data_IF_326680259650
#
_entry.id   IF_326680259650
#
_cell.length_a   1.000
_cell.length_b   1.000
_cell.length_c   1.000
_cell.angle_alpha   90.00
_cell.angle_beta   90.00
_cell.angle_gamma   90.00
#
_symmetry.space_group_name_H-M   'P 1'
#
loop_
_entity.id
_entity.type
_entity.pdbx_description
1 polymer ?
#
# COMPACT_ATOMS: atom_id res chain seq x y z
N UNK A 1 12.66 2.30 28.35
CA UNK A 1 12.01 2.84 26.76
C UNK A 1 11.06 1.20 26.49
N UNK A 2 10.23 1.73 25.89
CA UNK A 2 9.63 -0.21 25.41
C UNK A 2 10.52 -0.87 24.51
N UNK A 3 10.82 -1.83 24.88
CA UNK A 3 11.78 -2.98 24.06
C UNK A 3 11.03 -2.49 22.19
N UNK A 4 12.42 -2.08 21.60
CA UNK A 4 11.74 -1.75 20.10
C UNK A 4 11.88 -3.51 19.76
N UNK A 5 10.68 -3.55 18.84
CA UNK A 5 10.29 -4.58 18.15
C UNK A 5 11.13 -5.17 17.16
N UNK A 6 11.76 -5.52 16.73
CA UNK A 6 13.09 -5.81 15.68
C UNK A 6 12.12 -6.38 14.51
N UNK A 7 11.04 -7.36 14.85
CA UNK A 7 10.52 -8.19 14.25
C UNK A 7 9.16 -7.05 13.44
N UNK A 8 8.42 -6.25 13.90
CA UNK A 8 8.07 -5.50 13.23
C UNK A 8 8.92 -4.20 11.99
N UNK A 9 10.51 -3.90 12.85
CA UNK A 9 10.89 -3.04 11.64
C UNK A 9 11.65 -3.93 10.35
N UNK A 10 11.78 -5.44 10.63
CA UNK A 10 11.71 -6.15 9.45
C UNK A 10 10.47 -6.55 8.32
N UNK A 11 9.45 -6.72 9.16
CA UNK A 11 8.21 -6.94 8.36
C UNK A 11 7.94 -5.64 7.10
N UNK A 12 7.86 -4.36 7.92
CA UNK A 12 8.12 -3.66 7.61
C UNK A 12 8.37 -2.90 6.03
N UNK A 13 9.79 -3.30 6.63
CA UNK A 13 11.17 -3.38 5.18
C UNK A 13 10.81 -3.92 4.37
N UNK A 14 10.39 -4.94 4.11
CA UNK A 14 9.87 -6.09 2.88
C UNK A 14 8.31 -5.27 2.65
N UNK A 15 7.46 -4.86 3.59
CA UNK A 15 6.29 -4.32 3.32
C UNK A 15 6.49 -3.07 2.10
N UNK A 16 7.42 -2.40 2.22
CA UNK A 16 7.86 -0.82 1.59
C UNK A 16 8.36 -1.37 0.57
N UNK A 17 9.23 -2.41 0.16
CA UNK A 17 9.64 -2.90 -1.08
C UNK A 17 8.94 -3.55 -1.78
N UNK A 18 7.81 -4.28 -1.37
CA UNK A 18 6.60 -5.07 -1.97
C UNK A 18 5.65 -3.52 -2.61
N UNK A 19 5.09 -2.87 -1.99
CA UNK A 19 4.40 -2.04 -2.40
C UNK A 19 4.49 -1.07 -3.75
N UNK A 20 5.82 -1.38 -4.26
CA UNK A 20 6.52 -0.66 -5.51
C UNK A 20 6.01 -1.77 -6.91
N UNK A 21 5.75 -3.16 -6.28
CA UNK A 21 5.79 -3.84 -7.26
C UNK A 21 4.28 -3.45 -7.80
N UNK A 22 3.62 -3.37 -6.92
CA UNK A 22 1.95 -2.53 -7.86
C UNK A 22 1.79 -1.27 -7.88
N UNK A 23 2.62 -0.43 -7.38
CA UNK A 23 2.46 0.81 -7.70
C UNK A 23 3.59 1.72 -8.75
N UNK A 24 4.10 0.65 -9.43
CA UNK A 24 5.00 0.98 -10.71
C UNK A 24 3.94 1.03 -11.49
N UNK A 25 3.06 0.43 -12.08
CA UNK A 25 1.66 0.08 -12.73
C UNK A 25 1.30 1.46 -12.94
N UNK A 26 0.52 2.00 -11.75
CA UNK A 26 0.07 3.18 -11.84
C UNK A 26 0.53 4.03 -11.96
N UNK A 27 2.13 4.33 -11.77
CA UNK A 27 3.14 5.63 -11.48
C UNK A 27 3.51 5.42 -13.32
N UNK A 28 3.67 3.98 -14.00
CA UNK A 28 4.72 4.36 -15.54
C UNK A 28 4.07 4.02 -16.48
N UNK A 29 3.13 3.61 -16.14
CA UNK A 29 2.14 3.35 -17.27
C UNK A 29 0.39 4.09 -17.14
N UNK A 30 -0.44 3.80 -18.34
CA UNK A 30 -1.90 4.10 -18.62
C UNK A 30 -2.54 3.41 -17.17
N UNK A 31 -3.95 3.79 -16.55
CA UNK A 31 -4.16 3.10 -15.44
C UNK A 31 -5.12 2.00 -15.67
N UNK A 32 -5.38 1.67 -17.34
CA UNK A 32 -5.75 0.46 -17.66
C UNK A 32 -5.17 -0.81 -17.46
N UNK A 33 -2.99 -0.45 -17.62
CA UNK A 33 -2.65 -0.99 -17.61
C UNK A 33 -2.25 -1.93 -15.79
N UNK A 34 -3.12 -1.46 -15.13
CA UNK A 34 -3.06 -1.55 -13.85
C UNK A 34 -4.30 -2.95 -13.66
N UNK A 35 -5.35 -3.03 -14.02
CA UNK A 35 -6.44 -3.77 -14.23
C UNK A 35 -6.47 -4.99 -15.45
N UNK A 36 -5.89 -4.89 -16.62
CA UNK A 36 -5.88 -5.17 -17.47
C UNK A 36 -4.02 -5.76 -18.14
N UNK A 37 -4.27 -7.16 -18.42
CA UNK A 37 -2.63 -7.53 -18.95
C UNK A 37 -2.67 -7.32 -20.87
N UNK A 38 -3.90 -6.89 -20.98
CA UNK A 38 -4.69 -6.72 -22.61
C UNK A 38 -4.69 -5.00 -22.63
N UNK A 39 -4.24 -4.24 -21.97
CA UNK A 39 -4.10 -2.87 -22.08
C UNK A 39 -3.67 -2.31 -23.40
N UNK A 40 -2.57 -2.50 -24.07
CA UNK A 40 -2.14 -2.07 -25.41
C UNK A 40 -1.63 -3.52 -26.46
N UNK A 41 -1.75 -3.30 -27.65
CA UNK A 41 -1.01 -4.25 -28.57
C UNK A 41 0.78 -4.24 -28.45
N UNK A 42 1.25 -5.57 -29.24
CA UNK A 42 2.68 -5.40 -29.36
C UNK A 42 3.22 -5.52 -27.81
N UNK A 43 2.37 -5.94 -26.53
CA UNK A 43 3.22 -6.42 -25.14
C UNK A 43 3.38 -7.93 -25.62
N UNK A 44 4.41 -8.40 -24.58
CA UNK A 44 5.41 -9.67 -24.90
C UNK A 44 4.36 -10.76 -24.22
N UNK A 45 4.69 -11.73 -24.52
CA UNK A 45 3.98 -13.24 -24.36
C UNK A 45 4.33 -13.18 -22.56
N UNK A 46 4.76 -12.51 -22.11
CA UNK A 46 5.35 -12.77 -20.51
C UNK A 46 4.11 -11.74 -19.98
N UNK A 47 3.86 -10.92 -20.46
CA UNK A 47 2.30 -9.67 -20.07
C UNK A 47 1.72 -10.87 -18.57
N UNK A 48 0.49 -11.49 -19.42
CA UNK A 48 -0.49 -12.26 -18.86
C UNK A 48 0.57 -13.12 -17.84
N UNK A 49 1.41 -13.87 -18.12
CA UNK A 49 2.24 -14.94 -16.80
C UNK A 49 3.16 -13.71 -15.38
N UNK A 50 2.97 -12.83 -16.38
CA UNK A 50 3.59 -11.65 -15.01
C UNK A 50 2.47 -11.15 -14.46
N UNK A 51 1.66 -10.50 -15.23
CA UNK A 51 0.17 -10.11 -14.62
C UNK A 51 -0.50 -10.95 -13.48
N UNK A 52 -0.75 -11.91 -13.74
CA UNK A 52 -0.98 -13.33 -12.79
C UNK A 52 0.21 -13.71 -11.68
N UNK A 53 1.09 -13.29 -11.75
CA UNK A 53 2.20 -13.36 -10.74
C UNK A 53 2.11 -12.23 -9.85
N UNK A 54 1.99 -11.38 -10.62
CA UNK A 54 2.09 -9.98 -9.79
C UNK A 54 0.99 -9.99 -9.05
N UNK A 55 -0.25 -9.83 -9.03
CA UNK A 55 -1.18 -9.90 -9.19
C UNK A 55 -1.28 -11.07 -7.54
N UNK A 56 -1.58 -11.91 -8.09
CA UNK A 56 -0.88 -13.08 -6.62
C UNK A 56 0.07 -12.97 -5.68
N UNK A 57 1.21 -12.06 -5.84
CA UNK A 57 2.12 -12.53 -4.56
C UNK A 57 2.11 -10.94 -4.33
N UNK A 58 1.43 -9.64 -4.49
CA UNK A 58 1.31 -8.79 -4.52
C UNK A 58 0.32 -7.80 -4.30
N UNK A 59 -0.89 -7.84 -5.23
CA UNK A 59 -1.81 -7.00 -4.99
C UNK A 59 -2.55 -7.13 -3.85
N UNK A 60 -3.12 -5.96 -3.01
CA UNK A 60 -3.64 -5.94 -1.76
C UNK A 60 -2.55 -6.39 -0.84
N UNK A 61 -1.91 -7.26 -0.67
CA UNK A 61 -0.75 -8.06 0.13
C UNK A 61 -0.22 -6.84 1.18
N UNK A 62 0.56 -6.30 0.27
CA UNK A 62 1.21 -5.29 0.83
C UNK A 62 0.42 -3.90 1.63
N UNK A 63 -0.53 -3.92 0.72
CA UNK A 63 -1.12 -2.73 1.74
C UNK A 63 -1.79 -3.11 3.00
N UNK A 64 -2.07 -4.54 2.79
CA UNK A 64 -2.94 -5.03 4.41
C UNK A 64 -1.41 -4.88 5.12
N UNK A 65 -0.38 -5.50 4.84
CA UNK A 65 0.66 -5.32 5.76
C UNK A 65 1.04 -4.18 6.36
N UNK A 66 0.98 -2.85 5.48
CA UNK A 66 0.82 -1.21 6.13
C UNK A 66 0.23 -1.39 6.55
N UNK A 67 -1.09 -1.55 6.28
CA UNK A 67 -2.18 -1.41 7.55
C UNK A 67 -2.66 -1.77 8.42
N UNK A 68 -1.72 -3.01 8.62
CA UNK A 68 -1.98 -3.85 10.01
C UNK A 68 -0.60 -3.39 10.74
N UNK A 69 0.20 -3.21 10.47
CA UNK A 69 1.44 -2.71 11.43
C UNK A 69 1.05 -1.18 11.65
N UNK A 70 0.93 -0.20 10.50
CA UNK A 70 0.29 1.41 10.89
C UNK A 70 -0.82 1.10 11.94
N UNK A 71 -1.19 0.47 11.96
CA UNK A 71 -2.30 0.57 13.53
C UNK A 71 -1.89 0.22 14.63
N UNK A 72 -1.00 -1.30 14.83
CA UNK A 72 0.27 -1.20 15.73
C UNK A 72 0.72 -0.55 16.22
N UNK A 73 1.40 0.37 15.41
CA UNK A 73 2.38 1.70 15.28
C UNK A 73 1.51 2.78 16.25
N UNK A 74 0.43 2.85 15.75
CA UNK A 74 -0.66 4.00 16.57
C UNK A 74 -0.67 3.31 18.05
N UNK A 75 -0.84 1.74 18.37
CA UNK A 75 -1.24 1.67 19.38
C UNK A 75 0.09 1.49 19.84
N UNK A 76 1.33 0.92 19.80
CA UNK A 76 2.77 1.35 21.02
C UNK A 76 2.51 2.87 21.51
N UNK A 77 2.71 3.90 20.17
CA UNK A 77 2.94 4.97 20.51
C UNK A 77 1.71 5.33 21.77
N UNK A 78 0.31 5.07 21.89
CA UNK A 78 -0.07 5.67 22.57
C UNK A 78 0.00 5.19 23.67
N UNK A 79 -0.10 3.36 23.88
CA UNK A 79 0.66 3.40 25.10
C UNK A 79 1.88 3.98 26.10
N UNK A 80 2.97 3.81 24.88
CA UNK A 80 3.74 4.48 25.28
C UNK A 80 3.63 6.31 26.04
N UNK A 81 2.71 6.78 25.07
CA UNK A 81 2.09 8.22 25.74
C UNK A 81 1.76 8.08 27.27
N UNK A 82 0.19 7.24 27.16
CA UNK A 82 -0.21 6.70 29.04
C UNK A 82 0.78 6.62 29.67
N UNK A 83 1.90 5.78 29.49
CA UNK A 83 3.03 5.58 30.65
C UNK A 83 3.40 6.39 31.38
N UNK A 84 3.77 7.21 30.24
CA UNK A 84 4.45 8.57 30.65
C UNK A 84 3.73 9.84 30.92
N UNK A 85 2.28 9.35 31.51
CA UNK A 85 1.34 10.45 31.37
C UNK A 85 1.72 12.07 30.63
N UNK A 86 1.81 11.43 29.54
CA UNK A 86 1.57 12.67 28.36
C UNK A 86 0.27 12.41 27.28
N UNK A 87 -0.49 13.81 27.07
CA UNK A 87 -1.48 13.66 26.68
C UNK A 87 -1.19 12.70 25.46
N UNK A 88 -1.64 11.51 24.95
CA UNK A 88 -1.42 10.45 24.29
C UNK A 88 -2.03 10.96 22.79
N UNK A 89 -3.78 11.20 22.77
CA UNK A 89 -4.87 11.06 21.90
C UNK A 89 -4.42 13.02 21.53
N UNK A 90 -3.61 13.80 21.62
CA UNK A 90 -3.11 15.25 20.94
C UNK A 90 -2.18 14.71 20.62
N UNK A 91 -1.08 14.10 21.22
CA UNK A 91 0.20 13.99 20.33
C UNK A 91 -0.04 12.89 18.81
N UNK A 92 -0.87 11.83 18.86
CA UNK A 92 -1.51 10.95 18.09
C UNK A 92 -1.90 11.89 17.09
N UNK A 93 -2.31 12.88 17.34
CA UNK A 93 -3.63 13.77 16.41
C UNK A 93 -2.22 14.78 15.65
N UNK A 94 -1.27 15.09 16.25
CA UNK A 94 -0.54 16.26 15.79
C UNK A 94 0.26 15.19 14.94
N UNK A 95 0.27 14.30 15.10
CA UNK A 95 1.75 13.23 14.54
C UNK A 95 0.51 12.90 13.10
N UNK A 96 -0.50 12.15 13.03
CA UNK A 96 -1.40 12.09 11.77
C UNK A 96 -2.23 13.90 11.10
N UNK A 97 -1.97 14.51 11.63
CA UNK A 97 -2.22 15.99 10.92
C UNK A 97 -1.18 16.22 9.73
N UNK A 98 0.23 16.17 10.35
CA UNK A 98 1.52 16.10 10.05
C UNK A 98 1.33 14.94 8.72
N UNK A 99 1.27 13.79 8.79
CA UNK A 99 1.00 12.69 7.73
C UNK A 99 0.43 13.39 6.65
N UNK A 100 -1.03 13.68 7.07
CA UNK A 100 -2.06 14.24 6.63
C UNK A 100 -1.42 15.15 5.36
N UNK A 101 -0.87 16.15 5.87
CA UNK A 101 -0.27 17.16 5.15
C UNK A 101 0.71 16.38 3.86
N UNK A 102 2.02 15.72 4.53
CA UNK A 102 2.78 15.06 3.62
C UNK A 102 1.71 13.85 2.71
N UNK A 103 0.69 13.24 2.79
CA UNK A 103 0.22 12.68 1.95
C UNK A 103 -0.50 13.69 0.81
N UNK A 104 -1.10 14.34 1.36
CA UNK A 104 -1.99 16.02 0.65
C UNK A 104 -0.81 16.61 -0.82
N UNK A 105 0.31 16.43 0.32
CA UNK A 105 1.54 17.37 -0.93
C UNK A 105 2.23 16.04 -2.26
N UNK A 106 2.26 14.50 -1.45
CA UNK A 106 2.87 13.64 -2.30
C UNK A 106 1.41 13.11 -3.15
N UNK A 107 0.27 13.09 -2.76
CA UNK A 107 -0.97 13.10 -3.66
C UNK A 107 -1.02 14.14 -4.80
N UNK A 108 -0.75 15.38 -4.38
CA UNK A 108 -1.00 16.48 -5.49
C UNK A 108 0.32 16.58 -6.55
N UNK A 109 1.53 16.04 -6.00
CA UNK A 109 2.58 16.42 -6.55
C UNK A 109 3.33 15.27 -7.61
N UNK A 110 3.20 14.45 -6.91
CA UNK A 110 4.47 12.87 -6.87
C UNK A 110 3.12 11.54 -7.74
N UNK A 111 2.36 11.20 -6.81
CA UNK A 111 1.23 10.02 -7.18
C UNK A 111 0.46 10.05 -6.38
N UNK A 112 -0.92 9.95 -7.62
CA UNK A 112 -2.12 10.08 -7.34
C UNK A 112 -2.61 8.81 -6.07
N UNK A 113 -1.76 7.56 -6.41
CA UNK A 113 -2.90 6.67 -5.65
C UNK A 113 -1.72 6.55 -3.99
N UNK A 114 -1.77 8.02 -3.47
CA UNK A 114 -1.08 8.19 -1.88
C UNK A 114 -2.11 7.42 -0.74
N UNK A 115 -1.13 6.99 -0.24
CA UNK A 115 -1.70 5.74 0.94
C UNK A 115 -1.40 6.88 2.59
N UNK A 116 -0.39 7.52 2.44
CA UNK A 116 -0.73 8.70 3.53
C UNK A 116 -1.28 9.41 4.11
N UNK A 117 -2.44 9.71 3.03
CA UNK A 117 -3.37 10.53 3.37
C UNK A 117 -4.56 9.53 3.90
N UNK A 118 -5.01 8.52 3.09
CA UNK A 118 -5.71 7.45 3.56
C UNK A 118 -5.29 7.06 4.83
N UNK A 119 -3.77 6.38 5.16
CA UNK A 119 -4.14 6.34 6.61
C UNK A 119 -3.93 7.41 7.69
N UNK A 120 -3.72 8.23 7.74
CA UNK A 120 -3.76 9.27 8.20
C UNK A 120 -5.26 9.92 8.47
N UNK A 121 -6.48 9.82 7.40
CA UNK A 121 -7.62 9.63 7.72
C UNK A 121 -8.55 8.16 8.35
N UNK A 122 -8.18 7.61 8.51
CA UNK A 122 -7.85 6.07 8.99
C UNK A 122 -7.51 6.36 10.34
N UNK A 123 -6.42 6.80 10.42
CA UNK A 123 -5.32 6.92 11.82
C UNK A 123 -6.61 7.75 13.09
N UNK A 124 -6.74 9.02 12.34
CA UNK A 124 -7.96 9.49 13.36
C UNK A 124 -9.24 9.65 13.56
N UNK A 125 -9.50 8.23 12.89
CA UNK A 125 -10.92 7.28 13.52
C UNK A 125 -10.15 6.45 14.19
N UNK A 126 -9.31 5.72 13.79
CA UNK A 126 -8.49 4.70 14.85
C UNK A 126 -8.58 5.28 16.31
N UNK A 127 -8.02 6.77 16.30
CA UNK A 127 -7.66 7.21 18.01
C UNK A 127 -8.76 7.10 18.69
N UNK A 128 -10.05 6.84 18.47
CA UNK A 128 -11.39 6.81 18.78
C UNK A 128 -11.38 5.27 19.28
N UNK A 129 -10.78 4.79 18.94
CA UNK A 129 -11.09 2.93 18.93
C UNK A 129 -10.43 2.62 19.92
N UNK A 130 -8.92 2.98 20.35
CA UNK A 130 -7.80 2.47 21.27
C UNK A 130 -8.02 2.05 22.09
N UNK A 131 -8.91 2.97 22.89
CA UNK A 131 -9.71 2.49 24.34
C UNK A 131 -10.50 1.38 24.92
N UNK A 132 -10.89 0.72 23.00
CA UNK A 132 -12.35 -0.18 23.60
C UNK A 132 -11.20 -1.03 23.78
N UNK A 133 -12.15 -2.45 24.19
CA UNK A 133 -11.91 -3.49 24.69
C UNK A 133 -11.23 -4.47 23.56
N UNK A 134 -10.72 -5.59 23.51
CA UNK A 134 -10.12 -5.95 22.33
C UNK A 134 -11.53 -7.06 21.79
N UNK A 135 -12.76 -7.44 22.60
CA UNK A 135 -13.97 -7.74 21.93
C UNK A 135 -14.89 -6.95 20.92
N UNK A 136 -15.04 -5.64 21.69
CA UNK A 136 -15.56 -4.43 20.81
C UNK A 136 -14.60 -4.15 19.71
N UNK A 137 -13.55 -4.12 20.02
CA UNK A 137 -12.44 -4.39 18.22
C UNK A 137 -12.33 -5.10 17.39
N UNK A 138 -12.40 -6.32 17.78
CA UNK A 138 -12.67 -7.34 16.96
C UNK A 138 -14.16 -7.25 16.46
N UNK A 139 -14.99 -7.31 16.99
CA UNK A 139 -16.60 -6.78 16.41
C UNK A 139 -16.58 -5.75 15.00
N UNK A 140 -15.90 -4.87 15.87
CA UNK A 140 -15.81 -3.51 15.28
C UNK A 140 -14.64 -3.50 13.79
N UNK A 141 -13.49 -4.06 14.12
CA UNK A 141 -13.15 -4.58 12.71
C UNK A 141 -13.51 -5.16 11.82
N UNK A 142 -14.42 -6.28 12.09
CA UNK A 142 -15.21 -6.93 10.94
C UNK A 142 -16.71 -6.32 10.39
N UNK A 143 -16.98 -5.41 11.26
CA UNK A 143 -18.18 -4.78 10.75
C UNK A 143 -17.72 -3.42 9.60
N UNK A 144 -16.11 -2.76 10.09
CA UNK A 144 -15.91 -2.01 9.60
C UNK A 144 -15.50 -2.44 8.01
N UNK A 145 -14.59 -3.86 8.06
CA UNK A 145 -14.04 -4.21 6.66
C UNK A 145 -15.79 -4.74 5.89
N UNK A 146 -16.29 -5.34 6.72
CA UNK A 146 -17.42 -5.58 5.87
C UNK A 146 -18.69 -4.28 5.50
N UNK A 147 -18.69 -3.11 6.04
CA UNK A 147 -19.22 -1.84 5.75
C UNK A 147 -18.24 -1.27 4.13
N UNK A 148 -17.21 -1.38 4.50
CA UNK A 148 -16.38 -0.69 3.41
C UNK A 148 -16.38 -2.12 2.23
N UNK A 149 -16.39 -3.26 2.26
CA UNK A 149 -16.65 -3.85 0.87
C UNK A 149 -18.22 -3.56 0.50
N UNK A 150 -19.50 -3.50 1.53
CA UNK A 150 -20.40 -3.23 0.99
C UNK A 150 -20.89 -2.12 0.63
N UNK A 151 -20.28 -1.27 0.67
CA UNK A 151 -20.53 -0.12 0.13
C UNK A 151 -20.00 0.42 -0.96
N UNK A 152 -18.59 -0.74 -1.53
CA UNK A 152 -17.80 -0.38 -2.82
C UNK A 152 -19.23 -1.60 -3.50
N UNK A 153 -19.18 -2.57 -3.00
CA UNK A 153 -20.41 -3.64 -3.71
C UNK A 153 -21.18 -2.93 -4.58
N UNK A 154 -21.82 -2.24 -3.48
CA UNK A 154 -23.36 -1.20 -3.85
C UNK A 154 -23.47 -0.17 -4.88
N UNK A 155 -21.98 0.80 -4.63
CA UNK A 155 -21.44 1.39 -5.33
C UNK A 155 -21.27 1.08 -7.22
N UNK A 156 -20.79 -0.25 -7.07
CA UNK A 156 -20.33 -0.87 -8.43
C UNK A 156 -21.56 -1.73 -8.87
N UNK A 157 -22.61 -2.13 -8.65
CA UNK A 157 -24.25 -2.47 -8.94
C UNK A 157 -24.87 -1.24 -8.88
N UNK A 158 -24.42 -0.45 -8.45
CA UNK A 158 -25.68 1.25 -8.87
C UNK A 158 -24.80 1.11 -10.11
N UNK A 159 -23.68 1.77 -10.84
CA UNK A 159 -22.74 1.78 -11.87
C UNK A 159 -23.62 0.78 -12.82
N UNK A 160 -23.57 0.09 -12.52
CA UNK A 160 -23.42 -1.26 -13.63
C UNK A 160 -25.15 -1.25 -14.11
N UNK A 161 -25.87 -0.92 -12.71
CA UNK A 161 -27.50 -0.61 -13.17
C UNK A 161 -28.02 0.52 -13.99
N UNK A 162 -27.12 1.54 -14.21
CA UNK A 162 -26.99 2.53 -14.66
C UNK A 162 -26.58 2.24 -16.20
N UNK A 163 -25.98 1.54 -16.44
CA UNK A 163 -25.05 1.10 -17.37
C UNK A 163 -23.99 2.27 -17.71
N UNK A 164 -23.76 2.32 -16.48
CA UNK A 164 -22.03 3.58 -16.72
C UNK A 164 -21.14 2.73 -16.58
N UNK A 165 -20.41 2.78 -17.72
CA UNK A 165 -19.02 2.04 -17.25
C UNK A 165 -18.03 2.64 -16.46
N UNK A 166 -17.29 1.66 -16.17
CA UNK A 166 -16.49 1.43 -14.60
C UNK A 166 -15.31 2.32 -15.51
N UNK A 167 -14.85 2.12 -16.76
CA UNK A 167 -14.04 2.87 -17.29
C UNK A 167 -14.60 3.00 -19.06
N UNK A 168 -14.37 3.93 -19.29
CA UNK A 168 -14.61 4.38 -20.74
C UNK A 168 -13.44 4.14 -21.87
N UNK A 169 -12.21 3.39 -21.75
CA UNK A 169 -11.04 2.89 -22.24
C UNK A 169 -12.13 1.39 -23.13
N UNK A 170 -11.83 1.20 -24.26
CA UNK A 170 -11.59 0.23 -25.28
C UNK A 170 -10.25 -0.25 -25.33
N UNK A 171 -9.98 -1.83 -24.66
CA UNK A 171 -9.39 -2.46 -24.84
C UNK A 171 -8.87 -3.35 -26.43
N UNK A 172 -7.74 -3.13 -26.79
CA UNK A 172 -6.66 -2.48 -26.23
C UNK A 172 -6.68 -1.43 -26.81
N UNK A 173 -5.98 -0.14 -26.36
CA UNK A 173 -5.49 1.50 -26.06
C UNK A 173 -5.48 1.47 -27.81
N UNK A 174 -6.01 1.86 -28.41
CA UNK A 174 -5.33 2.77 -29.81
C UNK A 174 -4.05 3.20 -29.86
N UNK A 175 -3.17 3.23 -31.01
CA UNK A 175 -2.04 4.00 -31.04
C UNK A 175 -2.57 5.73 -30.60
N UNK A 176 -3.33 5.66 -31.35
CA UNK A 176 -3.94 7.19 -31.30
C UNK A 176 -4.40 7.44 -29.47
N UNK A 177 -5.01 7.00 -28.65
CA UNK A 177 -5.54 6.69 -27.23
C UNK A 177 -4.34 6.95 -26.38
N UNK A 178 -3.10 5.86 -26.96
CA UNK A 178 -2.01 5.82 -26.44
C UNK A 178 -0.99 7.65 -26.53
N UNK A 179 -0.41 8.03 -27.43
CA UNK A 179 -0.04 8.93 -28.48
C UNK A 179 -0.80 9.77 -27.10
N UNK A 180 -1.98 10.42 -27.41
CA UNK A 180 -2.59 11.04 -26.62
C UNK A 180 -2.16 11.61 -25.08
N UNK A 181 -2.68 10.23 -24.19
CA UNK A 181 -1.95 9.46 -23.12
C UNK A 181 -0.38 10.37 -22.67
N UNK A 182 0.34 9.80 -23.39
CA UNK A 182 1.82 10.23 -23.50
C UNK A 182 2.06 11.56 -23.85
N UNK A 183 0.97 12.69 -24.77
CA UNK A 183 1.46 13.91 -25.03
C UNK A 183 0.81 14.27 -23.51
N UNK A 184 0.13 14.23 -22.60
CA UNK A 184 -0.43 14.86 -21.39
C UNK A 184 0.73 14.15 -20.31
N UNK A 185 1.17 13.14 -20.38
CA UNK A 185 2.17 12.94 -20.05
C UNK A 185 3.18 14.20 -19.40
N UNK A 186 4.19 13.82 -20.49
CA UNK A 186 5.19 14.86 -21.06
C UNK A 186 4.72 16.18 -20.72
N UNK A 187 3.44 16.74 -21.36
CA UNK A 187 3.02 17.98 -20.67
C UNK A 187 2.68 18.17 -19.75
N UNK A 188 4.02 19.29 -18.55
CA UNK A 188 3.95 19.09 -17.31
C UNK A 188 2.50 19.79 -16.90
N UNK A 189 2.13 21.06 -17.24
CA UNK A 189 0.52 21.65 -16.95
C UNK A 189 -0.20 20.27 -17.25
N UNK A 190 -0.66 19.49 -18.27
CA UNK A 190 -1.53 18.71 -18.46
C UNK A 190 -1.63 17.68 -17.70
N UNK A 191 -0.62 17.11 -17.28
CA UNK A 191 0.01 16.31 -15.75
C UNK A 191 -0.05 16.77 -14.73
N UNK A 192 -0.15 17.49 -14.58
CA UNK A 192 -0.67 18.09 -12.92
C UNK A 192 -2.09 18.14 -12.89
N UNK A 193 -2.60 18.30 -13.88
CA UNK A 193 -4.21 18.50 -14.30
C UNK A 193 -4.66 17.59 -13.69
N UNK A 194 -4.04 16.57 -15.05
CA UNK A 194 -4.74 15.40 -14.28
C UNK A 194 -4.47 14.80 -13.28
N UNK A 195 -3.06 14.57 -12.99
CA UNK A 195 -3.37 13.74 -11.57
C UNK A 195 -3.67 14.91 -10.32
N UNK A 196 -3.76 16.68 -9.77
CA UNK A 196 -5.00 16.93 -9.36
C UNK A 196 -6.64 16.39 -9.71
N UNK A 197 -6.72 16.07 -10.93
CA UNK A 197 -8.27 16.02 -10.85
C UNK A 197 -8.21 14.01 -10.36
N UNK A 198 -7.37 13.41 -10.47
CA UNK A 198 -7.37 12.21 -10.28
C UNK A 198 -7.24 11.81 -8.68
N UNK A 199 -6.73 12.48 -8.31
CA UNK A 199 -6.55 12.37 -6.43
C UNK A 199 -7.28 13.23 -5.95
N UNK A 200 -8.02 13.96 -6.30
CA UNK A 200 -9.27 14.79 -5.80
C UNK A 200 -10.30 13.28 -6.24
N UNK A 201 -10.66 12.96 -7.05
CA UNK A 201 -11.58 11.90 -6.84
C UNK A 201 -11.09 10.95 -5.74
N UNK A 202 -9.83 10.56 -6.02
CA UNK A 202 -9.44 9.44 -4.97
C UNK A 202 -9.85 9.80 -3.52
N UNK A 203 -9.86 11.24 -3.35
CA UNK A 203 -9.99 11.71 -1.56
C UNK A 203 -11.38 11.51 -1.50
N UNK A 204 -12.75 11.98 -2.78
CA UNK A 204 -13.76 11.70 -2.51
C UNK A 204 -14.21 10.22 -2.01
N UNK A 205 -13.58 9.39 -3.24
CA UNK A 205 -13.90 8.09 -2.69
C UNK A 205 -13.10 7.09 -1.12
N UNK A 206 -11.66 7.96 -0.63
CA UNK A 206 -11.79 7.31 0.64
C UNK A 206 -12.56 7.27 2.04
N UNK A 207 -13.74 8.31 2.27
CA UNK A 207 -14.61 7.85 2.99
C UNK A 207 -15.80 7.32 2.30
N UNK A 208 -16.01 6.73 1.36
CA UNK A 208 -17.10 6.12 0.83
C UNK A 208 -16.16 4.63 0.63
N UNK A 209 -15.17 4.34 0.75
CA UNK A 209 -14.94 3.11 0.14
C UNK A 209 -13.48 2.45 1.12
N UNK A 210 -12.56 2.81 1.07
CA UNK A 210 -11.34 1.94 1.70
C UNK A 210 -10.88 2.51 2.81
N UNK A 211 -11.77 3.47 3.51
CA UNK A 211 -11.33 4.20 4.58
C UNK A 211 -11.83 3.70 6.04
N UNK A 212 -12.97 2.82 5.69
CA UNK A 212 -13.76 1.44 6.97
C UNK A 212 -12.79 0.17 6.51
N UNK A 213 -12.80 -0.05 5.46
CA UNK A 213 -11.81 -1.69 5.20
C UNK A 213 -10.20 -1.25 6.04
N UNK A 214 -9.64 -0.22 5.39
CA UNK A 214 -8.01 -0.41 6.21
C UNK A 214 -8.21 0.18 7.74
N UNK A 215 -9.42 0.52 8.39
CA UNK A 215 -9.44 0.45 9.61
C UNK A 215 -9.87 -0.47 10.60
N UNK A 216 -10.45 -1.16 9.43
CA UNK A 216 -10.62 -2.57 10.23
C UNK A 216 -9.47 -3.55 9.96
N UNK A 217 -8.15 -3.43 9.14
CA UNK A 217 -7.06 -4.12 8.88
C UNK A 217 -6.60 -3.18 10.41
N UNK A 218 -6.39 -2.30 10.58
CA UNK A 218 -5.07 -1.77 11.13
C UNK A 218 -6.12 -2.07 12.79
N UNK A 219 -6.97 -2.11 12.99
CA UNK A 219 -7.82 -3.37 14.99
C UNK A 219 -7.51 -4.17 14.43
N UNK A 220 -7.48 -4.71 13.47
CA UNK A 220 -6.69 -6.52 13.56
C UNK A 220 -5.71 -6.37 13.70
N UNK A 221 -4.65 -5.52 13.31
CA UNK A 221 -2.88 -5.75 13.59
C UNK A 221 -3.01 -4.94 14.84
N UNK A 222 -3.65 -4.40 15.72
CA UNK A 222 -3.39 -4.05 17.14
C UNK A 222 -4.22 -5.69 17.83
N UNK A 223 -5.13 -6.18 17.15
CA UNK A 223 -5.15 -7.15 17.94
C UNK A 223 -4.30 -8.12 17.80
N UNK A 224 -3.97 -8.72 16.72
CA UNK A 224 -2.21 -9.62 16.47
C UNK A 224 -1.09 -9.16 17.77
N UNK A 225 -1.16 -7.92 17.77
CA UNK A 225 0.03 -7.29 18.47
C UNK A 225 -0.51 -7.91 19.98
N UNK A 226 -1.75 -7.35 20.71
CA UNK A 226 -2.18 -7.77 21.97
C UNK A 226 -1.87 -9.34 21.93
N UNK A 227 -2.22 -9.74 21.06
CA UNK A 227 -1.99 -11.25 20.97
C UNK A 227 -0.68 -11.95 21.28
N UNK A 228 0.43 -11.42 20.94
CA UNK A 228 1.68 -11.75 21.22
C UNK A 228 1.95 -12.29 19.80
N UNK A 229 1.01 -12.11 17.97
CA UNK A 229 1.31 -12.75 17.25
C UNK A 229 3.07 -12.46 16.02
N UNK A 230 3.40 -10.73 17.07
CA UNK A 230 4.52 -10.57 16.49
C UNK A 230 6.02 -10.46 17.19
N UNK A 231 5.82 -11.54 17.94
CA UNK A 231 6.76 -12.27 19.31
C UNK A 231 6.94 -13.19 19.49
N UNK A 232 6.11 -14.05 18.93
CA UNK A 232 6.03 -15.72 19.20
C UNK A 232 5.37 -16.75 18.37
N UNK A 233 6.29 -17.72 17.81
CA UNK A 233 6.66 -18.23 17.01
C UNK A 233 5.29 -19.67 16.60
N UNK A 234 4.39 -19.87 18.14
CA UNK A 234 3.52 -20.28 18.32
C UNK A 234 2.25 -20.07 17.28
N UNK A 235 2.26 -18.71 16.68
CA UNK A 235 1.22 -18.45 15.19
C UNK A 235 1.76 -18.80 14.09
N UNK A 236 2.70 -19.58 14.12
CA UNK A 236 3.40 -19.98 12.67
C UNK A 236 2.30 -20.94 11.70
N UNK A 237 1.42 -22.09 12.39
CA UNK A 237 1.11 -22.60 11.77
C UNK A 237 -0.33 -22.16 11.47
N UNK A 238 -1.08 -21.40 12.26
CA UNK A 238 -2.19 -20.30 11.73
C UNK A 238 -2.17 -19.83 10.59
N UNK A 239 -0.51 -18.82 10.94
CA UNK A 239 -0.27 -18.01 9.93
C UNK A 239 0.08 -19.21 8.19
N UNK A 240 0.64 -20.07 8.35
CA UNK A 240 0.82 -20.58 7.11
C UNK A 240 -0.70 -20.98 6.37
N UNK A 241 -1.35 -21.61 7.63
CA UNK A 241 -3.28 -21.72 6.90
C UNK A 241 -3.50 -21.00 6.32
N UNK A 242 -3.54 -19.06 6.84
CA UNK A 242 -3.58 -18.23 6.63
C UNK A 242 -3.22 -17.47 4.83
N UNK A 243 -1.86 -17.81 4.72
CA UNK A 243 -1.20 -17.72 3.76
C UNK A 243 -1.93 -18.79 2.22
N UNK A 244 -1.47 -20.23 3.06
CA UNK A 244 -2.09 -20.95 2.15
C UNK A 244 -3.57 -20.88 1.14
N UNK A 245 -4.30 -20.31 2.70
CA UNK A 245 -6.11 -20.00 2.22
C UNK A 245 -6.18 -18.51 1.48
N UNK A 246 -5.24 -18.32 1.36
CA UNK A 246 -5.16 -16.75 0.76
C UNK A 246 -4.25 -16.61 -0.62
N UNK A 247 -3.69 -17.69 -0.71
CA UNK A 247 -3.20 -18.10 -2.24
C UNK A 247 -3.72 -18.85 -3.15
N UNK A 248 -4.88 -19.49 -2.83
CA UNK A 248 -5.49 -20.50 -3.75
C UNK A 248 -6.91 -19.68 -3.46
N UNK A 249 -7.28 -18.83 -2.56
CA UNK A 249 -8.64 -18.04 -2.81
C UNK A 249 -7.90 -16.61 -3.70
N UNK A 250 -6.42 -16.22 -3.78
CA UNK A 250 -6.25 -15.35 -4.32
C UNK A 250 -6.14 -15.44 -6.32
N UNK A 251 -5.53 -17.24 -6.21
CA UNK A 251 -5.91 -17.79 -7.45
C UNK A 251 -7.11 -18.32 -8.02
N UNK A 252 -7.96 -18.71 -7.56
CA UNK A 252 -9.52 -18.58 -7.50
C UNK A 252 -9.98 -17.41 -8.47
N UNK A 253 -9.85 -16.24 -7.40
CA UNK A 253 -10.07 -14.89 -8.13
C UNK A 253 -9.11 -14.71 -9.13
N UNK A 254 -7.96 -14.48 -9.93
CA UNK A 254 -7.22 -15.02 -11.00
C UNK A 254 -8.02 -15.57 -12.41
N UNK A 255 -9.02 -17.01 -11.95
CA UNK A 255 -9.60 -17.91 -12.75
C UNK A 255 -10.73 -17.11 -13.01
N UNK A 256 -11.10 -16.42 -12.05
CA UNK A 256 -12.75 -15.50 -12.34
C UNK A 256 -12.07 -14.67 -13.35
N UNK A 257 -11.12 -13.68 -13.06
CA UNK A 257 -10.38 -13.06 -14.04
C UNK A 257 -10.60 -13.26 -15.25
N UNK A 258 -9.82 -14.46 -15.61
CA UNK A 258 -9.20 -14.86 -17.19
C UNK A 258 -10.94 -15.66 -17.73
N UNK A 259 -12.16 -16.44 -17.21
CA UNK A 259 -13.18 -16.51 -17.40
C UNK A 259 -13.73 -15.48 -17.83
N UNK A 260 -13.87 -14.45 -17.45
CA UNK A 260 -14.39 -13.04 -17.39
C UNK A 260 -14.10 -12.55 -19.02
N UNK A 261 -12.57 -12.64 -19.19
CA UNK A 261 -12.22 -12.16 -20.35
C UNK A 261 -10.99 -11.09 -19.56
N UNK A 262 -10.60 -10.76 -18.66
CA UNK A 262 -9.28 -10.04 -17.94
C UNK A 262 -9.55 -8.72 -18.36
N UNK A 263 -11.01 -7.89 -18.49
CA UNK A 263 -11.27 -7.14 -19.01
C UNK A 263 -10.98 -5.71 -17.70
N UNK A 264 -11.25 -4.55 -17.88
CA UNK A 264 -11.07 -3.46 -17.31
C UNK A 264 -11.72 -3.55 -16.06
N UNK A 265 -13.58 -3.83 -16.02
CA UNK A 265 -14.44 -3.91 -15.66
C UNK A 265 -14.10 -5.35 -14.48
N UNK A 266 -13.83 -6.08 -15.44
CA UNK A 266 -13.61 -7.32 -13.89
C UNK A 266 -12.32 -7.09 -13.31
N UNK A 267 -11.18 -6.31 -13.64
CA UNK A 267 -10.34 -5.90 -13.23
C UNK A 267 -10.52 -5.28 -11.67
N UNK A 268 -11.57 -4.42 -12.20
CA UNK A 268 -11.52 -3.41 -10.74
C UNK A 268 -12.86 -4.32 -10.25
N UNK A 269 -13.77 -4.57 -10.20
CA UNK A 269 -15.08 -5.59 -10.23
C UNK A 269 -14.31 -7.06 -9.04
N UNK A 270 -13.66 -7.18 -9.51
CA UNK A 270 -12.57 -8.23 -8.31
C UNK A 270 -11.77 -7.96 -7.03
N UNK A 271 -11.33 -6.77 -7.56
CA UNK A 271 -10.97 -5.51 -6.38
C UNK A 271 -11.03 -6.03 -5.07
N UNK A 272 -12.37 -6.79 -4.41
CA UNK A 272 -12.92 -6.24 -3.19
C UNK A 272 -12.57 -7.93 -2.98
N UNK A 273 -12.53 -8.88 -3.79
CA UNK A 273 -12.21 -10.55 -3.54
C UNK A 273 -10.39 -10.23 -3.32
N UNK A 274 -10.20 -9.61 -4.06
CA UNK A 274 -8.42 -9.65 -3.47
C UNK A 274 -8.19 -8.72 -2.31
N UNK A 275 -9.02 -7.66 -2.05
CA UNK A 275 -8.57 -7.14 -0.76
C UNK A 275 -8.83 -8.00 0.78
N UNK A 276 -9.82 -9.17 0.67
CA UNK A 276 -9.89 -9.84 1.67
C UNK A 276 -8.99 -11.29 1.09
N UNK A 277 -8.58 -12.02 0.07
CA UNK A 277 -7.22 -12.81 0.08
C UNK A 277 -5.81 -12.06 0.65
N UNK A 278 -6.04 -10.57 0.16
CA UNK A 278 -5.25 -9.75 0.41
C UNK A 278 -4.47 -10.49 1.94
N UNK A 279 -5.66 -9.93 2.83
CA UNK A 279 -5.83 -9.99 4.37
C UNK A 279 -4.64 -11.09 5.00
N UNK A 280 -5.13 -12.14 4.36
CA UNK A 280 -5.21 -13.99 4.86
C UNK A 280 -3.69 -13.79 4.08
N UNK A 281 -3.23 -13.39 2.64
CA UNK A 281 -1.50 -13.38 2.61
C UNK A 281 -0.71 -12.33 3.09
N UNK A 282 -1.57 -11.44 4.08
CA UNK A 282 -0.67 -10.82 4.46
C UNK A 282 -0.45 -11.01 5.93
N UNK A 283 -1.40 -11.87 6.62
CA UNK A 283 -0.77 -12.41 8.05
C UNK A 283 0.22 -13.54 8.04
N UNK A 284 -0.33 -14.42 7.18
CA UNK A 284 0.44 -15.55 6.20
C UNK A 284 2.00 -14.92 6.07
N UNK A 285 2.42 -13.95 5.08
CA UNK A 285 3.52 -13.67 4.95
C UNK A 285 4.29 -12.75 5.87
N UNK A 286 3.64 -12.04 6.98
CA UNK A 286 4.00 -11.41 8.17
C UNK A 286 4.40 -12.92 9.15
N UNK A 287 3.62 -14.08 9.40
CA UNK A 287 3.97 -15.29 9.83
C UNK A 287 5.36 -15.56 9.25
N UNK A 288 5.49 -16.04 8.23
CA UNK A 288 6.46 -16.77 7.45
C UNK A 288 7.94 -15.69 7.73
N UNK A 289 7.64 -14.22 7.55
CA UNK A 289 8.96 -13.66 7.83
C UNK A 289 9.34 -13.36 9.56
N UNK A 290 8.07 -13.54 10.35
CA UNK A 290 8.91 -13.66 11.49
C UNK A 290 9.64 -14.90 11.93
N UNK A 291 9.74 -15.76 11.13
CA UNK A 291 10.55 -16.77 11.73
C UNK A 291 12.25 -16.54 10.83
N UNK A 292 12.61 -15.58 10.27
CA UNK A 292 13.62 -15.08 9.96
C UNK A 292 14.12 -13.86 10.66
N UNK A 293 13.56 -13.07 11.53
CA UNK A 293 13.37 -12.39 12.24
C UNK A 293 14.66 -12.14 13.46
N UNK A 294 15.14 -13.27 13.97
CA UNK A 294 16.06 -13.78 14.64
C UNK A 294 17.37 -13.84 14.43
N UNK A 295 17.58 -14.38 12.96
CA UNK A 295 18.69 -14.58 12.15
C UNK A 295 19.60 -13.28 11.70
N UNK A 296 20.71 -13.74 12.18
CA UNK A 296 21.67 -12.73 12.06
C UNK A 296 22.07 -12.34 10.85
N UNK A 297 21.83 -12.77 9.65
CA UNK A 297 21.78 -12.62 8.15
C UNK A 297 21.70 -11.54 7.87
N UNK A 298 22.82 -10.74 7.32
CA UNK A 298 22.99 -9.45 6.47
C UNK A 298 21.78 -9.29 5.99
N UNK A 299 21.05 -9.83 5.15
CA UNK A 299 19.75 -8.98 4.72
C UNK A 299 18.82 -8.95 5.42
N UNK A 300 18.84 -9.86 6.26
CA UNK A 300 17.60 -9.47 7.06
C UNK A 300 17.97 -8.27 8.29
N UNK A 301 19.21 -7.79 8.50
CA UNK A 301 19.95 -6.80 8.76
C UNK A 301 19.43 -5.45 8.12
N UNK A 302 20.20 -5.62 6.79
CA UNK A 302 19.65 -4.77 6.33
C UNK A 302 17.93 -4.47 6.05
N UNK A 303 16.96 -5.35 5.63
CA UNK A 303 15.26 -5.47 5.47
C UNK A 303 15.14 -4.66 6.83
N UNK A 304 15.80 -4.93 8.30
CA UNK A 304 15.60 -3.88 9.72
C UNK A 304 15.65 -2.26 9.51
N UNK A 305 16.65 -1.97 8.59
CA UNK A 305 17.41 -0.37 7.95
C UNK A 305 16.46 -0.16 7.24
N UNK A 306 15.94 -1.17 6.29
CA UNK A 306 14.79 -0.43 5.42
C UNK A 306 13.76 0.53 5.55
N UNK A 307 12.97 -1.01 7.13
CA UNK A 307 11.89 -0.83 7.36
C UNK A 307 11.55 0.23 8.44
N UNK A 308 13.16 0.83 9.26
CA UNK A 308 12.89 1.99 10.05
C UNK A 308 13.07 3.56 8.98
N UNK A 309 13.22 3.58 7.46
CA UNK A 309 12.99 4.23 7.23
C UNK A 309 11.81 4.41 5.96
N UNK A 310 10.78 3.48 6.05
CA UNK A 310 9.94 3.33 5.30
C UNK A 310 9.44 4.12 5.15
N UNK A 311 8.93 5.66 5.54
CA UNK A 311 8.15 6.70 5.07
C UNK A 311 9.29 6.93 4.01
N UNK A 312 10.58 7.74 4.57
CA UNK A 312 11.70 8.23 3.38
C UNK A 312 11.40 7.02 2.19
N UNK A 313 11.64 6.02 2.30
CA UNK A 313 11.60 5.10 1.00
C UNK A 313 10.34 5.13 0.35
N UNK A 314 9.17 5.25 0.78
CA UNK A 314 7.72 5.32 0.07
C UNK A 314 7.88 6.31 -0.73
N UNK A 315 7.96 7.95 0.07
CA UNK A 315 8.48 8.91 -1.22
C UNK A 315 9.36 9.11 -2.27
N UNK A 316 10.46 8.39 -1.78
CA UNK A 316 12.04 7.87 -2.22
C UNK A 316 11.48 7.05 -3.92
N UNK A 317 10.95 6.35 -3.45
CA UNK A 317 10.28 5.39 -4.81
C UNK A 317 9.52 6.22 -5.84
N UNK A 318 8.16 7.26 -5.19
CA UNK A 318 7.81 7.96 -6.39
C UNK A 318 8.71 9.11 -7.12
N UNK A 319 9.56 9.46 -6.06
CA UNK A 319 10.26 10.30 -6.43
C UNK A 319 11.67 9.67 -7.55
N UNK A 320 11.94 8.49 -7.52
CA UNK A 320 12.91 8.11 -8.43
C UNK A 320 12.03 7.50 -9.87
N UNK A 321 10.37 7.35 -9.80
CA UNK A 321 10.29 6.40 -10.38
C UNK A 321 9.34 7.91 -11.44
N UNK A 322 8.86 9.03 -10.92
CA UNK A 322 8.98 10.05 -11.36
C UNK A 322 10.21 10.89 -12.21
N UNK A 323 11.49 10.78 -11.52
CA UNK A 323 12.35 11.30 -12.07
C UNK A 323 13.14 10.76 -13.18
N UNK A 324 12.78 9.07 -13.65
CA UNK A 324 12.98 8.31 -14.43
C UNK A 324 11.70 8.75 -15.69
N UNK A 325 10.39 8.56 -15.52
CA UNK A 325 9.37 8.67 -16.25
C UNK A 325 9.19 10.18 -16.64
N UNK A 326 9.41 11.16 -16.06
CA UNK A 326 9.65 12.49 -16.72
C UNK A 326 10.56 13.41 -16.94
N UNK A 327 11.62 12.79 -16.44
CA UNK A 327 12.50 13.76 -16.40
C UNK A 327 13.69 13.13 -17.81
N UNK A 328 14.16 11.98 -16.89
CA UNK A 328 15.57 11.47 -17.36
C UNK A 328 14.70 10.81 -19.29
N UNK A 329 13.86 9.94 -19.17
CA UNK A 329 12.92 8.90 -20.46
C UNK A 329 11.65 9.09 -20.17
N UNK A 330 11.10 9.99 -20.67
CA UNK A 330 9.96 10.67 -20.97
C UNK A 330 9.12 9.72 -21.56
N UNK A 331 9.88 9.23 -22.72
CA UNK A 331 9.29 8.55 -24.09
C UNK A 331 8.61 7.00 -23.31
N UNK A 332 9.83 6.48 -22.44
CA UNK A 332 9.45 4.86 -22.08
C UNK A 332 7.95 5.37 -20.88
N UNK A 333 7.61 6.23 -20.87
CA UNK A 333 6.24 5.75 -20.06
C UNK A 333 5.08 5.54 -20.66
N UNK A 334 4.32 4.54 -20.79
CA UNK A 334 3.39 3.43 -21.28
C UNK A 334 3.55 2.67 -22.38
N UNK A 335 5.00 2.69 -22.39
CA UNK A 335 6.22 1.70 -23.47
C UNK A 335 6.25 0.54 -23.09
N UNK A 336 6.51 0.61 -21.48
CA UNK A 336 7.20 -0.59 -21.23
C UNK A 336 6.10 -1.32 -20.32
N UNK A 337 6.28 -2.72 -20.86
CA UNK A 337 5.36 -4.15 -20.03
C UNK A 337 5.83 -4.22 -18.75
N UNK A 338 4.62 -5.19 -18.50
CA UNK A 338 5.21 -5.35 -16.94
C UNK A 338 6.30 -6.77 -16.43
N UNK A 339 7.13 -7.07 -17.66
CA UNK A 339 8.24 -7.70 -17.33
C UNK A 339 9.09 -6.83 -17.29
N UNK A 340 9.44 -5.75 -18.05
CA UNK A 340 10.60 -4.51 -18.35
C UNK A 340 10.60 -3.70 -16.61
N UNK A 341 9.06 -3.44 -16.65
CA UNK A 341 8.61 -2.74 -15.26
C UNK A 341 9.09 -3.79 -13.73
N UNK A 342 8.66 -5.08 -14.07
CA UNK A 342 9.71 -5.56 -12.88
C UNK A 342 10.59 -5.81 -12.51
N UNK A 343 11.46 -6.24 -13.72
CA UNK A 343 13.24 -5.72 -13.76
C UNK A 343 13.23 -4.21 -13.24
N UNK A 344 13.18 -3.12 -13.85
CA UNK A 344 13.18 -1.90 -12.83
C UNK A 344 12.66 -1.85 -11.78
N UNK A 345 11.75 -2.62 -11.19
CA UNK A 345 11.39 -2.74 -9.43
C UNK A 345 12.45 -2.99 -8.89
N UNK A 346 13.51 -4.14 -9.18
CA UNK A 346 14.57 -5.11 -9.13
C UNK A 346 15.67 -4.24 -8.88
N UNK A 347 15.68 -3.37 -9.60
CA UNK A 347 17.18 -2.45 -9.84
C UNK A 347 17.13 -1.68 -8.53
N UNK A 348 15.51 -1.08 -8.58
CA UNK A 348 14.94 0.04 -7.61
C UNK A 348 15.01 -0.22 -6.25
N UNK A 349 14.65 -1.59 -6.04
CA UNK A 349 14.11 -2.04 -4.31
C UNK A 349 15.96 -2.31 -4.10
N UNK A 350 17.10 -2.55 -5.27
CA UNK A 350 18.27 -3.25 -4.31
C UNK A 350 18.83 -1.73 -3.96
N UNK A 351 18.66 -0.30 -5.27
CA UNK A 351 19.33 0.65 -4.74
C UNK A 351 18.26 1.00 -3.35
N UNK A 352 17.33 1.01 -2.78
CA UNK A 352 16.73 1.69 -1.46
C UNK A 352 17.27 0.83 -0.48
N UNK A 353 17.45 -0.62 -0.87
CA UNK A 353 18.10 -1.56 0.43
C UNK A 353 19.79 -0.51 0.73
N UNK A 354 20.61 -0.20 -0.22
CA UNK A 354 21.63 0.13 -0.58
C UNK A 354 21.56 1.37 0.33
N UNK A 355 20.57 2.24 -0.17
CA UNK A 355 20.50 3.65 0.39
C UNK A 355 20.18 3.92 1.82
N UNK A 356 19.22 2.75 2.47
CA UNK A 356 18.83 2.79 3.52
C UNK A 356 20.01 2.40 4.23
N UNK A 357 21.17 1.39 4.02
CA UNK A 357 21.80 1.33 5.03
C UNK A 357 23.45 1.85 5.04
N UNK A 358 23.74 2.48 3.87
CA UNK A 358 24.17 3.88 3.84
C UNK A 358 23.65 5.22 4.65
N UNK A 359 22.53 5.02 4.30
CA UNK A 359 22.17 6.40 5.08
C UNK A 359 21.84 6.37 6.77
N UNK A 360 21.51 5.21 7.05
CA UNK A 360 21.68 5.21 8.88
C UNK A 360 22.96 4.68 9.26
N UNK A 361 23.73 4.57 8.47
CA UNK A 361 25.29 4.36 9.02
C UNK A 361 26.05 5.80 9.56
N UNK A 362 25.48 6.73 8.46
CA UNK A 362 26.24 7.91 8.54
C UNK A 362 25.01 8.98 9.23
N UNK A 363 24.05 8.56 9.34
CA UNK A 363 22.93 9.67 9.90
C UNK A 363 21.84 9.42 10.78
N UNK A 364 21.73 7.88 10.87
CA UNK A 364 20.94 7.30 11.74
C UNK A 364 19.41 7.09 11.20
N UNK A 365 18.85 7.92 11.66
CA UNK A 365 17.32 8.20 11.33
C UNK A 365 16.81 8.88 9.84
N UNK A 366 16.22 7.87 9.15
CA UNK A 366 15.59 8.47 7.81
C UNK A 366 15.35 10.09 7.80
N UNK A 367 15.65 11.02 6.75
CA UNK A 367 15.42 12.45 6.71
C UNK A 367 13.65 12.18 7.12
N UNK A 368 13.11 11.95 6.12
CA UNK A 368 11.14 12.13 6.49
C UNK A 368 10.73 11.94 7.83
N UNK A 369 11.47 11.23 8.40
CA UNK A 369 11.14 10.24 9.73
C UNK A 369 11.20 11.09 10.77
N UNK A 370 12.86 11.80 10.77
CA UNK A 370 13.10 13.06 11.58
C UNK A 370 12.44 13.63 11.16
N UNK A 371 12.36 14.36 10.53
CA UNK A 371 11.42 15.74 9.97
C UNK A 371 10.05 15.85 10.50
N UNK A 372 9.37 14.58 10.31
CA UNK A 372 7.85 14.13 10.81
C UNK A 372 8.32 14.11 12.32
N UNK A 373 9.04 13.20 12.77
CA UNK A 373 8.80 13.37 14.55
C UNK A 373 9.09 14.75 15.00
N UNK A 374 10.28 15.93 14.50
CA UNK A 374 10.54 16.94 14.92
C UNK A 374 8.99 17.91 14.87
N UNK A 375 8.64 18.10 13.62
CA UNK A 375 6.98 18.43 13.20
C UNK A 375 5.98 18.55 14.44
N UNK A 376 5.98 17.13 14.51
CA UNK A 376 4.55 15.92 15.56
C UNK A 376 4.74 16.91 16.83
N UNK A 377 5.72 16.66 17.63
CA UNK A 377 6.50 17.10 18.79
C UNK A 377 6.64 18.21 18.85
N UNK A 378 6.97 18.75 18.42
CA UNK A 378 7.49 20.35 18.80
C UNK A 378 6.72 21.14 19.99
N UNK A 379 5.33 21.36 19.84
CA UNK A 379 4.48 21.86 20.60
C UNK A 379 4.53 20.94 21.67
N UNK A 380 4.98 19.83 22.21
CA UNK A 380 4.79 19.07 23.21
C UNK A 380 6.58 19.27 23.96
N UNK A 381 7.04 19.57 23.57
CA UNK A 381 8.35 20.23 24.50
C UNK A 381 8.43 21.66 25.30
#
# INVERSE_FOLDING_TARGET
MAERIESLDFIRGVAVLGILFMNIMAMATPIEAYYSPFWREGLSAWEVPVYHLQSLLFESRFMSIFSLLFGVGLYIQYQSALTKNLPARARLSSRLRWLLLFGLLHGFLLFEGDILTLYACCGFLLIRLLDLSSKKQCVLAFVLMGLGQLVMLGFVALLMYHDIPIFTAELPLSGTALTTLQQTWISYPDRLLAQTINFAQFLLFIPLTVLWYNTGLMLIGILLYKNGFFQQSRWLPWGLGCLLLGLISGWGVQQLRITFGLSLDVGFSTILLMMLTGLLSAIGYCSLLMLFTNHHHVLVRLLKQVGRMAFTLYILQSVMVYLIFVWLAPQLWGQLGRPELMALVMVLTVFQIWFADFWQRHYGQGPLERGWRYLAYRRFR
#
